data_IF_765017899547
#
_entry.id   IF_765017899547
#
_cell.length_a   1.000
_cell.length_b   1.000
_cell.length_c   1.000
_cell.angle_alpha   90.00
_cell.angle_beta   90.00
_cell.angle_gamma   90.00
#
_symmetry.space_group_name_H-M   'P 1'
#
loop_
_entity.id
_entity.type
_entity.pdbx_description
1 polymer ?
#
# COMPACT_ATOMS: atom_id res chain seq x y z
N UNK A 1 0.07 -15.87 -0.55
CA UNK A 1 -1.47 -14.98 -1.36
C UNK A 1 -1.10 -15.27 -2.78
N UNK A 2 -0.13 -15.23 -3.29
CA UNK A 2 -0.09 -16.52 -5.14
C UNK A 2 -0.99 -17.77 -4.57
N UNK A 3 -0.56 -18.83 -4.37
CA UNK A 3 -0.80 -19.69 -4.15
C UNK A 3 -2.35 -19.65 -3.41
N UNK A 4 -2.45 -18.66 -2.69
CA UNK A 4 -4.11 -18.42 -2.29
C UNK A 4 -4.91 -18.20 -3.47
N UNK A 5 -4.70 -17.33 -4.24
CA UNK A 5 -5.27 -16.68 -5.71
C UNK A 5 -5.48 -17.87 -6.72
N UNK A 6 -4.30 -19.02 -6.77
CA UNK A 6 -4.40 -20.05 -7.56
C UNK A 6 -5.22 -21.15 -6.90
N UNK A 7 -5.61 -21.26 -5.48
CA UNK A 7 -6.36 -22.21 -4.76
C UNK A 7 -7.97 -21.79 -5.13
N UNK A 8 -8.44 -20.48 -4.91
CA UNK A 8 -9.48 -20.04 -5.44
C UNK A 8 -9.57 -20.02 -6.90
N UNK A 9 -8.69 -19.84 -7.69
CA UNK A 9 -9.78 -19.59 -9.06
C UNK A 9 -9.70 -21.29 -9.91
N UNK A 10 -8.97 -22.32 -8.89
CA UNK A 10 -8.93 -23.79 -9.00
C UNK A 10 -10.49 -24.66 -8.45
N UNK A 11 -10.21 -23.62 -7.16
CA UNK A 11 -12.22 -24.33 -6.53
C UNK A 11 -13.51 -23.23 -7.24
N UNK A 12 -12.71 -22.59 -8.03
CA UNK A 12 -14.07 -21.81 -8.90
C UNK A 12 -13.65 -22.07 -10.31
N UNK A 13 -13.19 -23.85 -10.27
CA UNK A 13 -13.02 -24.36 -11.73
C UNK A 13 -12.75 -23.80 -13.30
N UNK A 14 -11.64 -23.09 -13.07
CA UNK A 14 -11.11 -22.19 -14.07
C UNK A 14 -9.99 -22.52 -13.59
N UNK A 15 -9.37 -22.61 -15.15
CA UNK A 15 -7.82 -22.98 -15.23
C UNK A 15 -6.79 -21.91 -15.81
N UNK A 16 -7.68 -20.55 -15.94
CA UNK A 16 -7.25 -19.57 -16.35
C UNK A 16 -7.95 -18.15 -16.02
N UNK A 17 -7.03 -17.12 -15.83
CA UNK A 17 -8.08 -15.74 -15.49
C UNK A 17 -7.52 -14.52 -16.00
N UNK A 18 -8.29 -13.38 -15.41
CA UNK A 18 -7.68 -12.40 -15.62
C UNK A 18 -7.21 -11.89 -14.13
N UNK A 19 -6.08 -11.24 -13.96
CA UNK A 19 -6.07 -10.63 -12.34
C UNK A 19 -6.58 -8.64 -12.37
N UNK A 20 -7.50 -8.58 -11.47
CA UNK A 20 -7.11 -6.91 -11.23
C UNK A 20 -6.34 -6.51 -9.72
N UNK A 21 -5.42 -5.65 -9.63
CA UNK A 21 -4.89 -5.27 -8.74
C UNK A 21 -4.26 -3.82 -8.33
N UNK A 22 -5.77 -3.49 -7.24
CA UNK A 22 -5.33 -2.07 -6.89
C UNK A 22 -4.06 -1.32 -6.28
N UNK A 23 -3.96 -0.49 -5.73
CA UNK A 23 -2.36 -0.41 -4.77
C UNK A 23 -0.96 -1.54 -4.96
N UNK A 24 -1.00 -2.18 -3.45
CA UNK A 24 -0.22 -3.11 -3.41
C UNK A 24 -0.56 -4.18 -4.16
N UNK A 25 -2.17 -4.62 -4.44
CA UNK A 25 -2.66 -5.98 -5.35
C UNK A 25 -1.75 -5.41 -6.80
N UNK A 26 -1.67 -4.48 -7.48
CA UNK A 26 -0.67 -4.42 -8.62
C UNK A 26 0.47 -5.10 -7.96
N UNK A 27 1.43 -5.03 -7.26
CA UNK A 27 2.20 -5.40 -7.77
C UNK A 27 2.06 -6.97 -7.24
N UNK A 28 1.30 -7.59 -6.93
CA UNK A 28 0.93 -8.97 -6.40
C UNK A 28 0.74 -9.44 -8.01
N UNK A 29 -0.12 -8.32 -8.63
CA UNK A 29 -0.54 -8.98 -10.30
C UNK A 29 1.41 -8.65 -11.14
N UNK A 30 1.69 -7.55 -10.45
CA UNK A 30 3.09 -7.95 -11.96
C UNK A 30 3.97 -9.32 -11.71
N UNK A 31 3.93 -9.99 -10.02
CA UNK A 31 4.71 -10.78 -9.94
C UNK A 31 3.70 -11.88 -10.45
N UNK A 32 2.73 -12.23 -10.55
CA UNK A 32 1.34 -12.92 -11.38
C UNK A 32 1.84 -13.22 -12.42
N UNK A 33 2.32 -12.25 -13.11
CA UNK A 33 2.43 -11.90 -15.18
C UNK A 33 3.79 -12.87 -14.92
N UNK A 34 4.65 -12.80 -13.85
CA UNK A 34 6.16 -13.14 -13.97
C UNK A 34 6.15 -14.69 -14.01
N UNK A 35 4.93 -15.34 -12.96
CA UNK A 35 5.67 -16.47 -12.44
C UNK A 35 4.80 -17.54 -13.31
N UNK A 36 3.05 -16.50 -13.22
CA UNK A 36 2.11 -17.75 -13.65
C UNK A 36 1.65 -17.68 -15.07
N UNK A 37 1.53 -18.49 -15.64
CA UNK A 37 1.29 -18.41 -17.05
C UNK A 37 -0.38 -18.50 -17.36
N UNK A 38 -1.13 -19.48 -16.09
CA UNK A 38 -2.41 -19.27 -16.02
C UNK A 38 -3.29 -17.90 -16.11
N UNK A 39 -2.56 -16.87 -15.81
CA UNK A 39 -2.77 -15.63 -15.97
C UNK A 39 -3.10 -14.93 -17.45
N UNK A 40 -4.02 -14.38 -17.71
CA UNK A 40 -4.04 -14.35 -19.52
C UNK A 40 -4.07 -12.84 -19.57
N UNK A 41 -4.84 -11.66 -18.45
CA UNK A 41 -5.08 -10.57 -18.41
C UNK A 41 -4.58 -9.29 -17.22
N UNK A 42 -3.90 -8.63 -17.23
CA UNK A 42 -3.29 -8.00 -15.80
C UNK A 42 -3.72 -6.50 -15.62
N UNK A 43 -4.68 -6.07 -14.92
CA UNK A 43 -4.94 -4.39 -14.52
C UNK A 43 -4.15 -4.16 -13.38
N UNK A 44 -3.25 -3.34 -13.04
CA UNK A 44 -2.44 -2.75 -12.29
C UNK A 44 -2.80 -1.27 -12.07
N UNK A 45 -3.61 -1.31 -11.14
CA UNK A 45 -4.57 0.11 -10.83
C UNK A 45 -3.80 0.93 -9.62
N UNK A 46 -3.70 2.23 -9.63
CA UNK A 46 -3.63 2.96 -8.04
C UNK A 46 -1.94 2.38 -7.54
N UNK A 47 -1.14 2.68 -8.23
CA UNK A 47 0.16 2.07 -7.95
C UNK A 47 1.43 2.80 -8.27
N UNK A 48 2.54 2.58 -7.29
CA UNK A 48 3.73 3.34 -7.81
C UNK A 48 4.66 1.92 -7.61
N UNK A 49 5.14 1.53 -9.20
CA UNK A 49 5.52 0.27 -9.17
C UNK A 49 7.20 0.05 -8.99
N UNK A 50 7.68 -1.41 -7.86
CA UNK A 50 8.98 -1.85 -7.27
C UNK A 50 9.45 -0.91 -6.67
N UNK A 51 11.00 -0.79 -6.72
CA UNK A 51 11.58 -0.08 -6.11
C UNK A 51 11.57 1.44 -5.43
N UNK A 52 10.17 2.26 -6.93
CA UNK A 52 10.15 3.49 -6.92
C UNK A 52 8.91 3.74 -5.71
N UNK A 53 7.87 3.03 -5.45
CA UNK A 53 6.95 2.91 -3.76
C UNK A 53 8.14 2.92 -3.03
N UNK A 54 9.12 2.06 -2.14
CA UNK A 54 10.21 1.95 -1.44
C UNK A 54 10.84 2.82 -1.17
N UNK A 55 11.45 3.89 -2.39
CA UNK A 55 12.09 4.58 -2.51
C UNK A 55 11.98 6.02 -2.24
N UNK A 56 10.71 6.29 -2.92
CA UNK A 56 10.13 7.80 -3.20
C UNK A 56 8.79 7.32 -2.08
N UNK A 57 8.03 6.78 -2.45
CA UNK A 57 6.85 7.12 -1.74
C UNK A 57 6.46 6.62 -0.71
N UNK A 58 7.09 5.55 0.47
CA UNK A 58 7.15 4.89 1.48
C UNK A 58 7.64 6.67 1.74
N UNK A 59 9.15 7.08 1.58
CA UNK A 59 9.49 8.52 2.38
C UNK A 59 8.26 9.46 2.61
N UNK A 60 7.82 9.63 1.19
CA UNK A 60 6.89 10.92 1.00
C UNK A 60 5.63 10.80 2.20
N UNK A 61 4.85 9.48 2.04
CA UNK A 61 4.10 9.25 3.23
C UNK A 61 4.69 9.14 4.36
N UNK A 62 5.63 8.58 4.90
CA UNK A 62 6.15 9.16 6.20
C UNK A 62 6.66 10.75 6.50
N UNK A 63 6.99 11.60 5.62
CA UNK A 63 6.72 13.02 6.02
C UNK A 63 5.83 13.24 6.35
N UNK A 64 4.68 13.24 5.59
CA UNK A 64 3.18 13.58 5.18
C UNK A 64 2.65 13.00 6.71
N UNK A 65 3.02 12.05 7.22
CA UNK A 65 2.82 11.65 8.85
C UNK A 65 3.19 11.66 9.63
N UNK A 66 4.86 12.47 9.97
CA UNK A 66 5.31 12.83 10.68
C UNK A 66 4.47 14.41 10.74
N UNK A 67 3.97 15.22 9.62
CA UNK A 67 3.52 16.70 9.40
C UNK A 67 2.28 16.39 10.55
N UNK A 68 1.72 15.48 9.83
CA UNK A 68 0.40 15.06 10.41
C UNK A 68 0.72 14.95 12.26
N UNK A 69 1.19 14.06 12.50
CA UNK A 69 1.88 13.92 14.24
C UNK A 69 2.47 15.31 15.04
N UNK A 70 3.20 16.42 14.39
CA UNK A 70 3.11 17.64 14.51
C UNK A 70 1.79 18.34 15.43
N UNK A 71 1.47 18.00 13.87
CA UNK A 71 -0.22 19.15 14.25
C UNK A 71 -0.84 18.31 15.15
N UNK A 72 -1.05 16.95 15.12
CA UNK A 72 -2.10 16.25 16.57
C UNK A 72 -1.34 16.61 17.82
N UNK A 73 0.00 16.52 17.64
CA UNK A 73 0.66 16.61 19.25
C UNK A 73 0.74 18.23 19.47
N UNK A 74 0.17 19.68 18.89
CA UNK A 74 0.09 20.75 19.00
C UNK A 74 -1.06 20.98 19.58
N UNK A 75 -2.46 19.75 18.58
CA UNK A 75 -3.39 20.34 18.76
C UNK A 75 -3.81 21.77 18.40
N UNK A 76 -3.66 21.63 17.41
CA UNK A 76 -3.82 22.91 16.56
C UNK A 76 -4.20 22.82 15.02
N UNK A 77 -5.27 22.46 14.27
CA UNK A 77 -6.08 22.27 13.34
C UNK A 77 -6.06 23.27 12.10
N UNK A 78 -5.53 24.24 12.48
CA UNK A 78 -5.75 25.49 11.85
C UNK A 78 -5.22 25.24 10.34
N UNK A 79 -4.69 24.26 9.30
CA UNK A 79 -4.32 24.18 8.04
C UNK A 79 -4.83 23.79 7.23
N UNK A 80 -4.87 24.82 6.03
CA UNK A 80 -5.85 24.81 4.96
C UNK A 80 -6.04 23.75 4.43
N UNK A 81 -7.43 22.89 4.64
CA UNK A 81 -7.11 21.29 3.55
C UNK A 81 -7.69 20.55 4.55
N UNK A 82 -7.00 20.75 5.71
CA UNK A 82 -8.04 19.81 6.41
C UNK A 82 -9.27 19.76 7.03
N UNK A 83 -10.48 18.86 6.53
CA UNK A 83 -11.74 18.73 6.94
C UNK A 83 -11.89 17.90 8.53
N UNK A 84 -13.15 18.24 8.58
CA UNK A 84 -13.34 17.69 10.06
C UNK A 84 -13.18 16.21 10.09
N UNK A 85 -13.36 15.83 8.76
CA UNK A 85 -13.33 14.18 8.53
C UNK A 85 -11.54 13.72 8.44
N UNK A 86 -10.87 14.79 8.14
CA UNK A 86 -9.38 14.50 8.45
C UNK A 86 -8.88 14.89 9.95
N UNK A 87 -9.58 15.71 10.69
CA UNK A 87 -9.23 15.48 11.88
C UNK A 87 -9.90 14.94 12.60
N UNK A 88 -10.54 14.51 12.95
CA UNK A 88 -11.67 13.01 13.42
C UNK A 88 -10.51 11.60 13.47
N UNK A 89 -9.66 11.55 11.71
CA UNK A 89 -9.03 10.40 11.65
C UNK A 89 -7.84 10.86 12.48
N UNK A 90 -7.36 12.17 12.66
CA UNK A 90 -5.71 12.15 12.75
C UNK A 90 -5.71 12.20 14.30
N UNK A 91 -6.80 12.68 15.11
CA UNK A 91 -7.53 12.60 16.49
C UNK A 91 -7.70 10.99 17.03
N UNK A 92 -8.29 10.28 16.42
CA UNK A 92 -8.28 8.91 16.69
C UNK A 92 -7.31 7.62 16.04
N UNK A 93 -6.15 8.23 15.04
CA UNK A 93 -5.23 7.44 14.46
C UNK A 93 -3.91 7.28 15.23
N UNK A 94 -3.62 6.02 15.86
CA UNK A 94 -1.96 5.72 16.27
C UNK A 94 -0.79 6.41 15.03
N UNK A 95 -0.48 7.55 15.30
CA UNK A 95 0.18 7.74 13.81
C UNK A 95 1.77 7.13 14.44
N UNK A 96 2.25 7.05 15.45
CA UNK A 96 3.42 6.74 15.46
C UNK A 96 3.77 5.24 15.32
N UNK A 97 2.72 4.39 15.59
CA UNK A 97 2.50 3.30 15.09
C UNK A 97 2.26 2.69 13.69
N UNK A 98 1.61 3.62 13.11
CA UNK A 98 1.73 3.69 11.19
C UNK A 98 3.20 4.17 10.67
N UNK A 99 3.89 4.95 11.14
CA UNK A 99 4.97 5.71 10.91
C UNK A 99 6.41 4.25 11.02
N UNK A 100 5.95 3.80 12.36
CA UNK A 100 7.15 2.92 12.29
C UNK A 100 7.09 1.62 11.92
N UNK A 101 5.93 1.40 10.86
CA UNK A 101 5.59 0.26 10.55
C UNK A 101 6.22 0.61 8.69
N UNK A 102 5.73 1.66 8.99
CA UNK A 102 6.49 2.12 7.30
C UNK A 102 8.22 2.41 7.14
N UNK A 103 8.67 2.73 8.26
CA UNK A 103 9.69 2.76 8.14
C UNK A 103 10.30 1.60 8.18
N UNK A 104 9.57 -0.20 8.83
CA UNK A 104 10.28 -1.06 9.11
C UNK A 104 9.94 -1.71 7.78
N UNK A 105 8.57 -1.41 6.49
CA UNK A 105 8.92 -1.48 5.51
C UNK A 105 10.32 -1.06 4.60
N UNK A 106 10.13 0.31 4.80
CA UNK A 106 11.34 0.42 3.48
C UNK A 106 13.03 0.09 4.28
N UNK A 107 13.10 -0.58 5.45
CA UNK A 107 14.17 -1.11 6.35
C UNK A 107 14.00 -2.60 5.52
N UNK A 108 13.04 -2.86 5.57
CA UNK A 108 13.52 -4.60 5.48
C UNK A 108 13.51 -4.87 3.49
N UNK A 109 13.28 -3.79 2.64
CA UNK A 109 13.86 -3.96 1.40
C UNK A 109 15.82 -3.85 1.48
N UNK A 110 16.46 -3.50 1.82
CA UNK A 110 17.19 -3.06 2.25
C UNK A 110 18.53 -4.70 2.76
N UNK A 111 17.57 -5.57 3.14
CA UNK A 111 18.01 -6.85 3.54
C UNK A 111 18.34 -7.88 2.75
N UNK A 112 17.48 -8.05 1.31
CA UNK A 112 17.28 -8.61 0.38
C UNK A 112 18.29 -7.96 -1.34
#
# INVERSE_FOLDING_TARGET
MILDIETIVKKCGFNTYGYFGHSYGATIGLKLSKDNKNVKKIVCAGTNLGDKFFKIIVPDIIAEFEKFKRIKERNIFDEDGLTDENINWLKNTNLNARIAKLKAMKNGQKLK
#
